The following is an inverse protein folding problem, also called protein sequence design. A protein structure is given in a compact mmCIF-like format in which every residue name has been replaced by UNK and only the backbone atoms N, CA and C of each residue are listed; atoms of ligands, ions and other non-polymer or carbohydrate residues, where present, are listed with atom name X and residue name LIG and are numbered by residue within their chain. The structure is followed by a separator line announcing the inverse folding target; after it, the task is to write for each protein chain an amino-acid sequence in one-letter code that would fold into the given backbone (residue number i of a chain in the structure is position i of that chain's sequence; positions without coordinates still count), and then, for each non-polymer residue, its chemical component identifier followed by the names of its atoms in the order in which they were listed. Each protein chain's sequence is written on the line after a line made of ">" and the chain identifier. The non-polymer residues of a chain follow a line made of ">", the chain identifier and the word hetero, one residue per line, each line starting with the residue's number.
data_IF_512836957044
#
_entry.id   IF_512836957044
#
_cell.length_a   1.000
_cell.length_b   1.000
_cell.length_c   1.000
_cell.angle_alpha   90.00
_cell.angle_beta   90.00
_cell.angle_gamma   90.00
#
_symmetry.space_group_name_H-M   'P 1'
#
loop_
_entity.id
_entity.type
_entity.pdbx_description
1 polymer ?
#
# COMPACT_ATOMS: atom_id res chain seq x y z
N UNK A 1 12.56 -14.26 -7.23
CA UNK A 1 11.54 -13.27 -6.89
C UNK A 1 10.29 -13.13 -6.61
N UNK A 2 9.98 -12.53 -5.64
CA UNK A 2 8.41 -13.00 -5.22
C UNK A 2 7.57 -11.85 -5.22
N UNK A 3 6.85 -12.09 -5.94
CA UNK A 3 5.62 -11.02 -6.44
C UNK A 3 4.32 -11.31 -5.86
N UNK A 4 3.48 -10.21 -5.54
CA UNK A 4 1.87 -10.25 -4.76
C UNK A 4 1.05 -11.60 -4.86
N UNK A 5 1.45 -11.97 -5.95
CA UNK A 5 0.76 -13.16 -6.86
C UNK A 5 -0.62 -13.27 -6.46
N UNK A 6 -1.89 -14.01 -6.10
CA UNK A 6 -3.22 -14.19 -6.04
C UNK A 6 -3.78 -13.09 -4.70
N UNK A 7 -4.58 -11.97 -4.86
CA UNK A 7 -4.52 -11.75 -4.19
C UNK A 7 -5.74 -11.98 -3.18
N UNK A 8 -6.37 -13.25 -3.50
CA UNK A 8 -7.46 -13.93 -2.66
C UNK A 8 -7.07 -14.38 -1.84
N UNK A 9 -5.44 -14.86 -1.92
CA UNK A 9 -4.78 -15.18 -0.46
C UNK A 9 -4.94 -14.40 0.50
N UNK A 10 -4.87 -13.27 0.53
CA UNK A 10 -4.98 -12.44 1.60
C UNK A 10 -6.20 -12.31 2.10
N UNK A 11 -6.34 -12.26 3.56
CA UNK A 11 -7.79 -12.45 4.35
C UNK A 11 -8.44 -10.84 4.12
N UNK A 12 -7.57 -9.51 4.33
CA UNK A 12 -8.07 -8.35 4.13
C UNK A 12 -6.14 -7.63 3.20
N UNK A 13 -6.97 -6.21 2.88
CA UNK A 13 -6.47 -5.49 2.27
C UNK A 13 -5.36 -5.00 3.45
N UNK A 14 -5.42 -5.01 4.88
CA UNK A 14 -4.19 -4.93 5.75
C UNK A 14 -3.32 -6.00 5.62
N UNK A 15 -3.51 -7.44 5.29
CA UNK A 15 -3.02 -8.22 5.05
C UNK A 15 -1.69 -8.45 4.12
N UNK A 16 -2.47 -7.86 3.22
CA UNK A 16 -1.46 -7.63 1.82
C UNK A 16 -0.33 -5.83 2.20
N UNK A 17 -1.21 -5.21 2.41
CA UNK A 17 0.37 -4.25 3.32
C UNK A 17 1.20 -4.61 4.09
N UNK A 18 0.87 -5.81 5.20
CA UNK A 18 1.80 -6.05 6.15
C UNK A 18 2.62 -6.81 5.39
N UNK A 19 2.02 -7.36 4.67
CA UNK A 19 3.09 -8.78 3.65
C UNK A 19 4.27 -7.70 2.97
N UNK A 20 3.66 -6.97 2.31
CA UNK A 20 4.52 -5.92 1.76
C UNK A 20 5.56 -5.07 2.49
N UNK A 21 5.66 -5.20 3.59
CA UNK A 21 6.22 -4.24 4.77
C UNK A 21 6.06 -3.16 5.02
N UNK A 22 4.87 -2.28 4.97
CA UNK A 22 4.59 -1.07 4.30
C UNK A 22 3.60 -0.88 5.32
N UNK A 23 3.24 -1.50 6.15
CA UNK A 23 2.51 -1.15 7.77
C UNK A 23 3.28 -0.30 8.55
N UNK A 24 2.95 0.99 9.46
CA UNK A 24 3.37 1.23 10.48
C UNK A 24 2.85 0.23 11.50
N UNK A 25 2.99 -0.42 12.51
CA UNK A 25 2.75 -1.57 13.63
C UNK A 25 1.38 -0.36 14.73
N UNK A 26 0.59 -1.27 14.70
CA UNK A 26 -0.19 -0.58 15.41
C UNK A 26 0.02 -0.36 16.78
N UNK A 27 -0.86 1.12 17.05
CA UNK A 27 -0.39 1.66 18.90
C UNK A 27 -1.32 0.51 20.06
N UNK A 28 -0.33 -0.44 20.24
CA UNK A 28 -0.86 -0.64 21.82
C UNK A 28 0.67 -1.26 22.64
N UNK A 29 0.66 -1.13 23.32
CA UNK A 29 0.62 -0.74 25.29
C UNK A 29 1.42 -0.71 26.15
N UNK A 30 1.54 -0.12 26.57
CA UNK A 30 2.27 0.47 27.55
C UNK A 30 3.88 1.32 27.22
N UNK A 31 3.22 2.70 28.15
CA UNK A 31 3.82 3.26 28.82
C UNK A 31 5.62 3.73 27.51
N UNK A 32 5.37 3.71 26.35
CA UNK A 32 6.54 4.54 25.38
C UNK A 32 6.05 4.97 24.24
N UNK A 33 5.94 6.30 24.37
CA UNK A 33 6.12 7.49 23.31
C UNK A 33 6.99 7.62 22.35
N UNK A 34 7.25 6.56 21.28
CA UNK A 34 8.20 7.14 20.27
C UNK A 34 7.35 7.98 19.17
N UNK A 35 7.68 9.10 19.33
CA UNK A 35 7.21 10.23 18.16
C UNK A 35 7.88 9.70 16.73
N UNK A 36 8.70 8.28 16.83
CA UNK A 36 8.95 8.25 14.94
C UNK A 36 9.17 6.76 14.91
N UNK A 37 8.29 6.18 14.41
CA UNK A 37 8.27 4.80 14.12
C UNK A 37 8.04 4.23 12.94
N UNK A 38 9.12 3.59 12.35
CA UNK A 38 9.83 2.97 11.33
C UNK A 38 8.95 1.97 10.70
N UNK A 39 9.06 2.44 9.12
CA UNK A 39 8.08 1.27 8.67
C UNK A 39 8.41 -0.38 9.07
N UNK A 40 7.67 -1.18 8.95
CA UNK A 40 7.85 -2.77 9.16
C UNK A 40 8.79 -3.03 8.00
N UNK A 41 9.42 -3.84 8.26
CA UNK A 41 11.15 -4.31 7.54
C UNK A 41 10.50 -5.88 7.45
N UNK A 42 9.17 -6.58 7.56
CA UNK A 42 8.68 -7.50 7.31
C UNK A 42 8.39 -8.61 6.41
N UNK A 43 8.38 -7.63 4.89
CA UNK A 43 8.22 -7.83 3.41
C UNK A 43 9.39 -8.15 3.12
N UNK A 44 9.59 -8.12 2.03
CA UNK A 44 10.77 -8.27 0.78
C UNK A 44 11.38 -7.00 0.80
N UNK A 45 12.31 -6.85 0.87
CA UNK A 45 13.43 -5.27 0.29
C UNK A 45 13.18 -4.96 -0.72
N UNK A 46 12.91 -6.17 -2.18
CA UNK A 46 12.49 -5.76 -3.60
C UNK A 46 11.05 -5.58 -3.67
N UNK A 47 9.98 -6.10 -3.07
CA UNK A 47 8.78 -5.61 -3.48
C UNK A 47 8.39 -4.44 -2.68
N UNK A 48 9.11 -4.02 -1.47
CA UNK A 48 9.06 -2.40 -1.01
C UNK A 48 10.01 -1.38 -1.65
N UNK A 49 10.82 -1.53 -2.07
CA UNK A 49 11.48 -0.77 -3.46
C UNK A 49 10.64 -0.50 -4.60
N UNK A 50 9.88 -2.09 -5.08
CA UNK A 50 9.03 -1.74 -6.41
C UNK A 50 7.81 -0.60 -5.62
N UNK A 51 7.12 -0.82 -4.85
CA UNK A 51 5.95 -0.20 -4.59
C UNK A 51 6.27 0.79 -4.34
N UNK A 52 8.03 1.58 -3.50
CA UNK A 52 8.03 3.08 -3.47
C UNK A 52 8.11 3.71 -5.19
N UNK A 53 8.77 2.73 -5.92
CA UNK A 53 8.81 3.19 -7.14
C UNK A 53 7.62 3.60 -7.94
N UNK A 54 6.63 2.42 -7.82
CA UNK A 54 5.34 3.00 -8.22
C UNK A 54 4.73 4.23 -7.72
N UNK A 55 4.96 4.46 -6.24
CA UNK A 55 4.54 5.74 -5.80
C UNK A 55 5.06 6.97 -6.05
N UNK A 56 5.80 6.85 -6.30
CA UNK A 56 6.84 7.87 -7.15
C UNK A 56 6.64 7.86 -8.92
N UNK A 57 6.11 7.34 -9.68
CA UNK A 57 5.85 7.43 -10.95
C UNK A 57 4.66 7.83 -11.18
N UNK A 58 3.34 7.72 -9.87
CA UNK A 58 1.96 8.48 -9.44
C UNK A 58 2.11 9.45 -9.01
N UNK A 59 3.62 9.90 -8.39
CA UNK A 59 3.61 11.22 -8.00
C UNK A 59 3.93 12.06 -9.19
N UNK A 60 4.66 11.90 -10.27
CA UNK A 60 5.56 12.54 -10.94
C UNK A 60 4.91 12.57 -11.78
N UNK A 61 3.84 11.79 -12.29
CA UNK A 61 2.57 11.41 -13.23
C UNK A 61 1.49 12.92 -13.13
N UNK A 62 1.49 13.43 -11.66
CA UNK A 62 0.26 13.78 -11.06
C UNK A 62 -0.88 14.70 -11.47
N UNK A 63 -1.53 12.77 -12.06
CA UNK A 63 -2.53 12.64 -12.07
C UNK A 63 -4.22 13.09 -10.86
N UNK A 64 -4.45 14.06 -11.24
CA UNK A 64 -5.71 14.41 -10.75
C UNK A 64 -6.55 13.05 -10.55
N UNK A 65 -7.01 12.52 -11.34
CA UNK A 65 -7.85 11.49 -11.43
C UNK A 65 -7.38 10.04 -10.63
N UNK A 66 -6.09 9.85 -10.17
CA UNK A 66 -5.83 8.93 -9.53
C UNK A 66 -6.08 9.61 -7.83
N UNK A 67 -6.62 8.97 -7.47
CA UNK A 67 -7.14 8.65 -5.78
C UNK A 67 -5.68 8.35 -4.33
N UNK A 68 -5.00 7.71 -5.45
CA UNK A 68 -3.57 7.75 -4.61
C UNK A 68 -3.09 8.95 -4.93
N UNK A 69 -2.77 9.40 -5.71
CA UNK A 69 -2.13 10.90 -5.89
C UNK A 69 -2.69 11.89 -5.12
N UNK A 70 -3.93 11.88 -4.95
CA UNK A 70 -4.74 13.84 -4.70
C UNK A 70 -4.14 13.15 -3.32
N UNK A 71 -3.96 11.94 -2.67
CA UNK A 71 -4.03 11.56 -0.98
C UNK A 71 -2.34 11.93 -0.95
N UNK A 72 -1.40 11.34 -1.91
CA UNK A 72 -0.27 12.18 -1.41
C UNK A 72 -0.05 13.83 -1.64
N UNK A 73 -0.88 13.97 -2.15
CA UNK A 73 -0.81 15.92 -2.47
C UNK A 73 -0.93 16.33 -1.45
N UNK A 74 -2.17 15.59 -1.10
CA UNK A 74 -3.19 16.26 0.84
C UNK A 74 -1.94 16.26 1.61
N UNK A 75 -1.25 15.08 1.66
CA UNK A 75 -0.28 14.84 2.26
C UNK A 75 1.22 16.23 2.27
N UNK A 76 1.28 16.25 1.36
CA UNK A 76 2.66 17.05 0.87
C UNK A 76 1.80 18.56 0.95
N UNK A 77 0.50 19.29 0.85
CA UNK A 77 0.05 20.39 1.17
C UNK A 77 -0.21 20.52 3.13
N UNK A 78 -0.07 19.30 3.57
CA UNK A 78 -0.34 19.18 5.13
C UNK A 78 1.19 19.51 5.60
N UNK A 79 1.89 19.50 4.68
CA UNK A 79 3.88 19.83 5.06
C UNK A 79 4.53 18.51 5.37
N UNK A 80 3.83 17.39 5.12
CA UNK A 80 4.49 16.27 5.66
C UNK A 80 5.75 15.81 4.72
N UNK A 81 6.84 15.34 5.62
CA UNK A 81 7.90 15.40 4.31
C UNK A 81 7.81 14.02 3.62
N UNK A 82 8.68 14.12 2.10
CA UNK A 82 8.63 13.39 1.32
C UNK A 82 8.60 11.88 1.46
N UNK A 83 9.25 11.31 2.74
CA UNK A 83 9.53 9.91 2.60
C UNK A 83 7.77 9.64 3.27
N UNK A 84 7.49 10.38 4.24
CA UNK A 84 6.41 10.23 5.00
C UNK A 84 4.95 10.21 3.97
N UNK A 85 4.75 11.03 3.59
CA UNK A 85 3.27 10.46 2.16
C UNK A 85 3.81 9.68 1.02
N UNK A 86 4.87 9.34 1.01
CA UNK A 86 5.38 8.81 0.13
C UNK A 86 5.01 7.31 0.14
N UNK A 87 5.33 6.72 1.59
CA UNK A 87 5.35 5.52 2.58
C UNK A 87 3.19 5.52 2.67
N UNK A 88 3.06 6.81 3.07
CA UNK A 88 1.24 6.62 3.47
C UNK A 88 0.71 6.29 2.09
N UNK A 89 1.12 6.92 0.73
CA UNK A 89 0.71 6.54 -0.24
C UNK A 89 0.80 5.20 -1.04
N UNK A 90 2.07 4.71 -1.18
CA UNK A 90 2.52 3.33 -1.10
C UNK A 90 1.62 2.31 -0.10
N UNK A 91 1.15 2.67 0.53
CA UNK A 91 -0.04 1.69 1.55
C UNK A 91 -1.43 1.76 1.39
N UNK A 92 -1.50 3.25 0.46
CA UNK A 92 -3.18 3.71 -0.09
C UNK A 92 -2.86 2.81 -1.37
N UNK A 93 -2.14 2.88 -2.00
CA UNK A 93 -1.87 2.50 -3.41
C UNK A 93 -2.32 0.77 -3.24
N UNK A 94 -1.83 0.11 -2.12
CA UNK A 94 -1.58 -1.68 -2.60
C UNK A 94 -3.53 -1.80 -1.64
N UNK A 95 -3.78 -0.96 -0.98
CA UNK A 95 -5.56 -0.83 -0.55
C UNK A 95 -6.29 -0.85 -1.64
N UNK A 96 -6.34 0.31 -2.43
CA UNK A 96 -6.82 0.18 -3.59
C UNK A 96 -6.67 -1.28 -4.83
N UNK A 97 -5.42 -1.59 -4.59
CA UNK A 97 -4.97 -2.30 -5.87
C UNK A 97 -5.77 -3.77 -5.34
N UNK A 98 -5.56 -4.14 -3.95
CA UNK A 98 -6.37 -5.38 -3.22
C UNK A 98 -8.14 -5.23 -3.60
N UNK A 99 -8.12 -3.92 -3.65
CA UNK A 99 -10.23 -3.97 -3.72
C UNK A 99 -10.04 -4.06 -5.37
N UNK A 100 -9.18 -3.16 -6.24
CA UNK A 100 -10.04 -3.15 -7.36
C UNK A 100 -9.45 -4.37 -7.94
N UNK A 101 -8.36 -5.32 -7.73
CA UNK A 101 -8.12 -6.41 -8.17
C UNK A 101 -9.07 -7.20 -7.73
N UNK A 102 -9.38 -7.85 -6.30
CA UNK A 102 -10.46 -8.44 -6.21
C UNK A 102 -11.98 -8.55 -6.52
N UNK A 103 -12.30 -6.87 -6.83
CA UNK A 103 -13.76 -6.88 -7.34
C UNK A 103 -13.73 -7.44 -9.15
N UNK A 104 -12.70 -7.08 -9.57
CA UNK A 104 -12.62 -7.99 -10.94
C UNK A 104 -12.23 -9.70 -11.28
N UNK A 105 -12.04 -10.05 -9.88
CA UNK A 105 -11.40 -11.91 -9.78
C UNK A 105 -12.90 -12.14 -9.57
N UNK A 106 -13.75 -11.28 -9.21
CA UNK A 106 -14.89 -11.31 -8.45
C UNK A 106 -16.11 -11.64 -9.73
N UNK A 107 -15.68 -10.39 -10.74
CA UNK A 107 -16.47 -10.40 -12.01
C UNK A 107 -16.36 -11.50 -12.86
N UNK A 108 -15.19 -12.27 -12.76
CA UNK A 108 -14.64 -13.61 -14.11
C UNK A 108 -15.83 -14.38 -13.34
N UNK A 109 -16.25 -14.86 -14.32
CA UNK A 109 -16.98 -16.53 -14.22
C UNK A 109 -16.06 -17.48 -14.04
N UNK A 110 -16.21 -18.21 -13.01
CA UNK A 110 -15.35 -19.35 -12.66
C UNK A 110 -15.15 -20.24 -13.59
N UNK A 111 -13.76 -20.45 -13.92
CA UNK A 111 -13.49 -21.16 -15.04
C UNK A 111 -14.20 -23.01 -15.14
N UNK A 112 -14.41 -23.22 -13.74
CA UNK A 112 -15.09 -24.17 -13.41
C UNK A 112 -16.53 -24.26 -13.97
N UNK A 113 -17.45 -23.61 -14.41
CA UNK A 113 -18.44 -23.42 -14.82
C UNK A 113 -18.95 -24.49 -15.91
N UNK A 114 -19.05 -25.43 -15.82
CA UNK A 114 -19.01 -26.97 -16.69
C UNK A 114 -19.89 -26.20 -18.26
#
# INVERSE_FOLDING_TARGET
>A
MVEIGDVRRFKNKKALVAFAGIDAPPFQSGAFESKSRHVSKRGSPHLRRTIFIVSNIILTRSNPENAVYCFMDKKRSEGKHYYVYTVAGSAKFLRVYYARVTEFLRSQPSPDAC
#
